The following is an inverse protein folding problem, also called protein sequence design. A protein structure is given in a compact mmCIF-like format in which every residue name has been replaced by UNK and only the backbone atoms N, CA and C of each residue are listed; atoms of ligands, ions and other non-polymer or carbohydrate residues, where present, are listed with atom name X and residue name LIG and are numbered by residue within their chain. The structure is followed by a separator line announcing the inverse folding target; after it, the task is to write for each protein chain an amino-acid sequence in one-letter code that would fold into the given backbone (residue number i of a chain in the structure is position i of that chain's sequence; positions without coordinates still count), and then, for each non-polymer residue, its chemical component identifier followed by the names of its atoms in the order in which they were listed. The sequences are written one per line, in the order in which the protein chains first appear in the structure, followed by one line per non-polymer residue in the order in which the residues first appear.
data_IF_594935866101
#
_entry.id   IF_594935866101
#
_cell.length_a   1.000
_cell.length_b   1.000
_cell.length_c   1.000
_cell.angle_alpha   90.00
_cell.angle_beta   90.00
_cell.angle_gamma   90.00
#
_symmetry.space_group_name_H-M   'P 1'
#
loop_
_entity.id
_entity.type
_entity.pdbx_description
1 polymer ?
#
# COMPACT_ATOMS: atom_id res chain seq x y z
N UNK A 1 12.38 -6.63 -44.40
CA UNK A 1 11.23 -5.53 -44.25
C UNK A 1 12.23 -4.35 -43.51
N UNK A 2 12.65 -3.39 -44.34
CA UNK A 2 13.38 -1.89 -44.44
C UNK A 2 13.09 -1.53 -43.44
N UNK A 3 14.03 -2.14 -42.27
CA UNK A 3 13.85 -0.74 -40.69
C UNK A 3 13.89 0.44 -40.78
N UNK A 4 14.57 1.43 -42.31
CA UNK A 4 14.56 2.24 -42.74
C UNK A 4 13.07 3.36 -42.73
N UNK A 5 11.78 2.59 -43.59
CA UNK A 5 11.02 3.28 -43.92
C UNK A 5 10.07 2.67 -42.84
N UNK A 6 10.06 2.06 -42.10
CA UNK A 6 9.62 2.26 -40.65
C UNK A 6 9.50 2.88 -39.70
N UNK A 7 11.07 3.66 -39.45
CA UNK A 7 11.12 4.38 -38.63
C UNK A 7 10.67 5.66 -39.12
N UNK A 8 10.46 5.94 -40.34
CA UNK A 8 9.77 7.34 -40.70
C UNK A 8 8.55 7.66 -40.16
N UNK A 9 7.56 6.54 -41.08
CA UNK A 9 6.08 6.57 -39.81
C UNK A 9 6.27 6.49 -38.96
N UNK A 10 6.90 5.77 -37.80
CA UNK A 10 6.79 5.76 -36.37
C UNK A 10 7.56 6.64 -36.10
N UNK A 11 8.44 7.48 -36.86
CA UNK A 11 8.63 8.88 -36.13
C UNK A 11 7.74 9.93 -36.05
N UNK A 12 6.82 9.79 -37.39
CA UNK A 12 5.52 11.00 -37.06
C UNK A 12 4.68 10.47 -36.11
N UNK A 13 4.43 9.29 -35.74
CA UNK A 13 3.59 8.59 -34.79
C UNK A 13 3.80 9.10 -33.02
N UNK A 14 5.67 9.13 -33.14
CA UNK A 14 6.25 8.63 -32.11
C UNK A 14 6.71 10.49 -31.52
N UNK A 15 6.36 11.47 -32.06
CA UNK A 15 5.86 12.46 -31.06
C UNK A 15 5.34 12.78 -29.85
N UNK A 16 6.07 12.75 -28.60
CA UNK A 16 5.44 13.19 -27.86
C UNK A 16 5.30 14.39 -27.16
N UNK A 17 4.09 14.97 -27.01
CA UNK A 17 3.58 16.09 -26.51
C UNK A 17 4.25 16.38 -25.55
N UNK A 18 4.87 18.13 -25.27
CA UNK A 18 5.66 18.79 -24.59
C UNK A 18 4.82 18.45 -23.08
N UNK A 19 3.18 18.14 -22.49
CA UNK A 19 2.45 18.10 -21.78
C UNK A 19 2.81 16.74 -21.14
N UNK A 20 3.34 15.41 -21.77
CA UNK A 20 3.67 14.50 -21.34
C UNK A 20 5.08 14.80 -20.44
N UNK A 21 5.32 15.54 -20.42
CA UNK A 21 6.87 15.86 -19.84
C UNK A 21 6.86 15.48 -18.27
N UNK A 22 7.62 14.50 -17.77
CA UNK A 22 7.28 14.59 -16.47
C UNK A 22 8.55 15.19 -15.87
N UNK A 23 7.94 16.65 -15.40
CA UNK A 23 9.25 17.40 -14.78
C UNK A 23 9.61 17.22 -13.20
N UNK A 24 9.28 15.68 -12.99
CA UNK A 24 9.73 15.62 -11.25
C UNK A 24 10.99 15.31 -11.46
N UNK A 25 11.82 14.82 -12.65
CA UNK A 25 13.12 14.12 -12.80
C UNK A 25 14.16 15.11 -13.49
N UNK A 26 15.09 14.91 -13.06
CA UNK A 26 16.46 15.04 -14.05
C UNK A 26 16.82 13.91 -14.77
N UNK A 27 17.07 13.70 -16.26
CA UNK A 27 17.45 12.77 -16.96
C UNK A 27 19.30 12.88 -17.34
N UNK A 28 20.09 11.77 -16.76
CA UNK A 28 21.38 12.13 -16.46
C UNK A 28 22.12 10.84 -17.64
N UNK A 29 21.81 10.78 -18.75
CA UNK A 29 22.20 9.70 -19.38
C UNK A 29 23.59 9.50 -20.03
N UNK A 30 24.72 10.59 -19.46
CA UNK A 30 25.62 11.32 -20.04
C UNK A 30 26.70 10.58 -18.28
N UNK A 31 25.79 10.69 -17.44
CA UNK A 31 26.82 10.14 -16.00
C UNK A 31 27.28 8.75 -15.61
N UNK A 32 26.37 7.81 -16.63
CA UNK A 32 26.55 6.34 -16.56
C UNK A 32 26.10 5.15 -17.31
N UNK A 33 26.47 4.18 -17.72
CA UNK A 33 26.25 3.29 -18.32
C UNK A 33 25.10 2.20 -18.30
N UNK A 34 24.70 1.29 -18.56
CA UNK A 34 23.10 0.65 -18.80
C UNK A 34 23.69 -0.50 -17.15
N UNK A 35 22.79 -0.15 -16.43
CA UNK A 35 22.45 -1.33 -15.40
C UNK A 35 22.67 -2.95 -15.52
N UNK A 36 23.81 -3.44 -14.62
CA UNK A 36 23.90 -4.60 -14.93
C UNK A 36 22.66 -5.25 -13.91
N UNK A 37 22.98 -4.61 -12.65
CA UNK A 37 21.89 -5.35 -11.55
C UNK A 37 22.16 -3.93 -10.52
N UNK A 38 21.22 -3.39 -10.14
CA UNK A 38 21.09 -2.82 -9.06
C UNK A 38 20.65 -3.81 -7.52
N UNK A 39 21.23 -3.14 -6.64
CA UNK A 39 20.60 -3.97 -5.15
C UNK A 39 19.79 -3.32 -4.47
N UNK A 40 18.11 -3.08 -4.62
CA UNK A 40 17.26 -2.55 -4.07
C UNK A 40 16.87 -3.35 -2.59
N UNK A 41 17.58 -4.06 -2.62
CA UNK A 41 17.17 -4.86 -1.13
C UNK A 41 17.04 -3.74 0.42
N UNK A 42 16.15 -4.43 1.04
CA UNK A 42 16.01 -3.74 2.30
C UNK A 42 15.13 -4.44 3.47
N UNK A 43 15.16 -4.36 4.67
CA UNK A 43 14.57 -4.95 5.90
C UNK A 43 13.24 -4.60 5.46
N UNK A 44 12.21 -5.36 5.87
CA UNK A 44 10.68 -5.04 6.50
C UNK A 44 10.14 -6.11 7.36
N UNK A 45 9.38 -5.72 8.17
CA UNK A 45 8.93 -6.73 9.21
C UNK A 45 9.87 -7.73 9.88
N UNK A 46 11.02 -7.25 9.75
CA UNK A 46 12.15 -8.45 10.31
C UNK A 46 12.51 -9.44 9.27
N UNK A 47 12.25 -9.41 7.84
CA UNK A 47 12.69 -10.07 6.35
C UNK A 47 13.71 -9.10 5.69
N UNK A 48 13.84 -10.12 5.15
CA UNK A 48 14.50 -9.12 4.01
C UNK A 48 13.85 -9.33 2.46
N UNK A 49 13.63 -8.08 1.96
CA UNK A 49 12.71 -7.93 1.03
C UNK A 49 14.39 -7.59 -0.59
N UNK A 50 13.81 -8.43 -1.41
CA UNK A 50 14.86 -7.53 -2.49
C UNK A 50 14.49 -6.57 -3.44
N UNK A 51 13.54 -6.20 -3.14
CA UNK A 51 12.53 -4.93 -3.97
C UNK A 51 11.55 -4.05 -3.05
N UNK A 52 11.82 -2.35 -2.82
CA UNK A 52 10.91 -2.49 -2.33
C UNK A 52 9.62 -2.16 -2.59
N UNK A 53 8.71 -3.37 -2.85
CA UNK A 53 7.35 -3.48 -3.80
C UNK A 53 6.53 -4.15 -2.37
N UNK A 54 5.31 -3.54 -2.14
CA UNK A 54 4.61 -4.03 -1.69
C UNK A 54 3.30 -4.14 -2.42
N UNK A 55 2.29 -5.35 -2.35
CA UNK A 55 1.33 -5.39 -2.70
C UNK A 55 0.11 -5.70 -1.77
N UNK A 56 -0.63 -4.29 -1.64
CA UNK A 56 -1.21 -4.03 -1.08
C UNK A 56 -2.72 -4.75 -0.78
N UNK A 57 -2.92 -4.64 0.53
CA UNK A 57 -4.66 -5.54 0.29
C UNK A 57 -5.69 -5.31 -0.73
N UNK A 58 -6.29 -6.66 -1.32
CA UNK A 58 -7.24 -6.41 -1.78
C UNK A 58 -8.05 -7.55 -1.83
N UNK A 59 -7.91 -8.60 -1.47
CA UNK A 59 -9.01 -9.75 -1.94
C UNK A 59 -9.16 -10.75 -0.51
N UNK A 60 -9.78 -11.68 -0.37
CA UNK A 60 -10.09 -13.11 0.28
C UNK A 60 -11.48 -13.47 0.34
N UNK A 61 -11.57 -14.49 0.44
CA UNK A 61 -13.17 -15.25 0.96
C UNK A 61 -14.07 -15.36 -0.05
N UNK A 62 -13.45 -15.66 -1.06
CA UNK A 62 -14.22 -16.40 -2.40
C UNK A 62 -13.58 -17.46 -3.36
N UNK A 63 -13.93 -18.09 -3.94
CA UNK A 63 -12.92 -18.99 -4.95
C UNK A 63 -12.13 -18.51 -6.05
N UNK A 64 -12.58 -17.15 -6.56
CA UNK A 64 -11.76 -16.60 -7.55
C UNK A 64 -10.65 -15.46 -6.50
N UNK A 65 -10.73 -15.71 -5.40
CA UNK A 65 -10.06 -14.44 -4.27
C UNK A 65 -9.21 -15.44 -3.81
N UNK A 66 -9.09 -16.67 -4.01
CA UNK A 66 -8.30 -17.67 -3.55
C UNK A 66 -7.00 -17.69 -5.09
N UNK A 67 -7.95 -17.97 -6.11
CA UNK A 67 -7.14 -18.15 -7.61
C UNK A 67 -6.18 -16.78 -7.23
N UNK A 68 -6.81 -15.62 -7.07
CA UNK A 68 -5.65 -14.41 -7.06
C UNK A 68 -4.83 -14.05 -6.21
N UNK A 69 -4.96 -14.33 -4.70
CA UNK A 69 -3.87 -14.68 -3.68
C UNK A 69 -3.07 -16.23 -4.10
N UNK A 70 -3.05 -17.37 -4.92
CA UNK A 70 -2.31 -18.45 -4.93
C UNK A 70 -0.86 -17.11 -6.24
N UNK A 71 -1.51 -16.69 -7.16
CA UNK A 71 -0.80 -15.98 -8.24
C UNK A 71 -0.09 -14.79 -7.46
N UNK A 72 -0.40 -14.29 -6.54
CA UNK A 72 0.24 -12.85 -6.23
C UNK A 72 1.21 -13.85 -5.21
N UNK A 73 0.43 -14.80 -3.89
CA UNK A 73 1.58 -15.74 -3.53
C UNK A 73 3.10 -15.88 -4.24
N UNK A 74 2.62 -16.27 -5.28
CA UNK A 74 3.81 -17.05 -6.51
C UNK A 74 4.89 -15.95 -6.62
N UNK A 75 4.19 -15.18 -7.02
CA UNK A 75 5.48 -13.63 -7.30
C UNK A 75 6.13 -12.84 -6.16
N UNK A 76 5.29 -13.05 -4.88
CA UNK A 76 6.07 -12.48 -3.91
C UNK A 76 7.03 -13.65 -3.46
N UNK A 77 6.89 -15.06 -3.36
CA UNK A 77 8.17 -15.89 -2.74
C UNK A 77 9.12 -15.65 -4.19
N UNK A 78 8.66 -15.59 -5.77
CA UNK A 78 10.27 -15.90 -6.99
C UNK A 78 11.02 -14.54 -6.59
N UNK A 79 10.04 -13.09 -6.04
CA UNK A 79 10.54 -11.96 -6.28
C UNK A 79 10.77 -11.46 -4.53
N UNK A 80 10.74 -12.04 -3.45
CA UNK A 80 11.33 -11.63 -2.39
C UNK A 80 10.55 -10.45 -2.08
N UNK A 81 9.10 -9.86 -2.20
CA UNK A 81 8.67 -8.92 -2.05
C UNK A 81 7.27 -9.67 -0.96
N UNK A 82 6.61 -8.39 0.15
CA UNK A 82 5.74 -8.50 0.84
C UNK A 82 4.45 -8.47 0.55
N UNK A 83 3.55 -8.76 0.93
CA UNK A 83 1.96 -8.74 0.82
C UNK A 83 0.72 -8.58 1.40
N UNK A 84 -0.50 -8.01 1.26
CA UNK A 84 -1.29 -7.83 2.36
C UNK A 84 -2.48 -9.24 1.94
N UNK A 85 -2.99 -9.50 3.09
CA UNK A 85 -4.18 -10.34 2.82
C UNK A 85 -5.17 -9.06 2.95
N UNK A 86 -6.48 -9.93 2.11
CA UNK A 86 -7.73 -8.79 1.89
C UNK A 86 -8.39 -9.17 3.08
N UNK A 87 -9.21 -8.77 3.83
CA UNK A 87 -10.31 -8.07 4.93
C UNK A 87 -10.63 -9.68 5.84
N UNK A 88 -9.86 -10.02 6.75
CA UNK A 88 -10.37 -11.27 7.55
C UNK A 88 -10.97 -11.52 8.32
N UNK A 89 -12.01 -10.07 7.92
CA UNK A 89 -13.22 -10.84 8.79
C UNK A 89 -14.18 -11.70 8.61
N UNK A 90 -15.00 -12.20 7.54
CA UNK A 90 -15.00 -13.23 7.28
C UNK A 90 -14.83 -14.72 7.67
N UNK A 91 -12.77 -14.39 7.80
CA UNK A 91 -12.17 -15.93 8.39
C UNK A 91 -12.80 -16.16 9.84
N UNK A 92 -12.81 -14.85 10.82
CA UNK A 92 -13.23 -14.68 11.99
C UNK A 92 -14.45 -15.47 12.46
N UNK A 93 -15.98 -15.41 11.06
CA UNK A 93 -16.68 -15.94 11.15
C UNK A 93 -16.81 -17.64 10.99
N UNK A 94 -16.19 -17.75 9.63
CA UNK A 94 -16.34 -19.16 8.92
C UNK A 94 -14.58 -20.03 9.15
N UNK A 95 -14.44 -20.85 9.36
CA UNK A 95 -12.96 -21.49 9.35
C UNK A 95 -13.24 -21.62 8.21
N UNK A 96 -14.40 -22.37 7.04
CA UNK A 96 -13.57 -22.93 6.09
C UNK A 96 -13.10 -22.09 4.96
N UNK A 97 -13.14 -20.29 5.09
CA UNK A 97 -12.76 -19.84 4.93
C UNK A 97 -10.98 -20.03 4.26
N UNK A 98 -10.73 -20.31 5.89
CA UNK A 98 -9.14 -20.31 6.04
C UNK A 98 -8.17 -20.74 4.98
N UNK A 99 -8.72 -21.80 4.06
CA UNK A 99 -7.28 -22.31 2.77
C UNK A 99 -7.26 -20.94 1.96
N UNK A 100 -8.59 -19.90 1.33
CA UNK A 100 -8.41 -18.93 1.14
C UNK A 100 -7.91 -18.17 1.24
N UNK A 101 -7.02 -17.75 2.54
CA UNK A 101 -6.15 -16.81 3.92
C UNK A 101 -4.70 -17.41 3.62
N UNK A 102 -4.63 -19.02 3.82
CA UNK A 102 -3.57 -19.56 3.94
C UNK A 102 -2.57 -19.39 2.97
N UNK A 103 -1.78 -18.19 2.86
CA UNK A 103 -0.39 -18.12 1.84
C UNK A 103 0.68 -18.56 2.16
N UNK A 104 1.08 -18.77 3.94
CA UNK A 104 2.13 -19.02 4.09
C UNK A 104 2.75 -20.54 3.58
N UNK A 105 2.43 -21.99 3.60
CA UNK A 105 3.01 -22.85 1.96
C UNK A 105 3.56 -22.44 0.96
N UNK A 106 2.66 -21.74 0.43
CA UNK A 106 3.12 -20.82 -1.14
C UNK A 106 3.99 -20.17 -0.76
N UNK A 107 4.13 -18.91 0.05
CA UNK A 107 5.26 -18.06 0.32
C UNK A 107 6.54 -18.59 0.90
N UNK A 108 6.37 -19.12 1.84
CA UNK A 108 7.48 -19.75 2.74
C UNK A 108 7.59 -18.35 3.82
N UNK A 109 8.90 -18.97 4.99
CA UNK A 109 8.97 -18.26 5.76
C UNK A 109 9.42 -16.82 5.39
N UNK A 110 10.41 -16.42 4.23
CA UNK A 110 11.19 -15.57 4.51
C UNK A 110 10.34 -14.33 3.59
N UNK A 111 9.00 -14.40 3.49
CA UNK A 111 7.99 -13.26 2.53
C UNK A 111 7.02 -12.70 3.80
N UNK A 112 7.08 -11.43 3.80
CA UNK A 112 6.29 -10.38 4.68
C UNK A 112 4.98 -11.01 4.84
N UNK A 113 4.06 -11.56 5.08
CA UNK A 113 2.38 -11.31 4.83
C UNK A 113 1.79 -10.57 5.54
N UNK A 114 0.62 -10.00 5.87
CA UNK A 114 0.51 -9.09 6.83
C UNK A 114 -1.40 -9.30 6.81
N UNK A 115 -1.71 -9.58 8.08
CA UNK A 115 -3.30 -9.81 8.03
C UNK A 115 -3.92 -8.42 8.13
N UNK A 116 -5.22 -8.03 7.57
CA UNK A 116 -6.09 -7.15 7.36
C UNK A 116 -7.49 -7.22 8.16
N UNK A 117 -7.56 -6.33 8.94
CA UNK A 117 -8.75 -6.38 9.93
C UNK A 117 -9.18 -4.85 9.87
N UNK A 118 -10.52 -4.42 9.39
CA UNK A 118 -11.51 -3.53 9.98
C UNK A 118 -11.52 -2.82 11.31
N UNK A 119 -11.29 -1.71 11.84
CA UNK A 119 -10.92 -1.07 12.70
C UNK A 119 -12.66 -1.01 13.88
N UNK A 120 -13.46 -0.99 12.60
CA UNK A 120 -15.18 -1.59 13.48
C UNK A 120 -15.12 -3.09 14.08
N UNK A 121 -14.48 -3.94 13.28
CA UNK A 121 -14.04 -5.44 13.82
C UNK A 121 -12.93 -5.15 14.96
N UNK A 122 -12.12 -4.75 15.15
CA UNK A 122 -11.48 -4.34 16.64
C UNK A 122 -11.91 -3.74 17.87
N UNK A 123 -12.73 -2.84 17.24
CA UNK A 123 -14.18 -2.47 18.37
C UNK A 123 -14.50 -3.50 19.24
N UNK A 124 -15.48 -4.54 17.90
CA UNK A 124 -16.15 -5.30 18.61
C UNK A 124 -15.63 -5.93 19.58
N UNK A 125 -14.58 -6.85 19.15
CA UNK A 125 -13.18 -7.49 19.84
C UNK A 125 -13.05 -7.18 21.03
N UNK A 126 -12.62 -6.06 21.21
CA UNK A 126 -12.24 -5.46 22.13
C UNK A 126 -13.70 -5.43 23.47
N UNK A 127 -14.79 -5.10 22.89
CA UNK A 127 -15.99 -5.19 23.52
C UNK A 127 -16.05 -6.30 24.34
N UNK A 128 -16.09 -7.59 22.91
CA UNK A 128 -16.80 -8.77 23.31
C UNK A 128 -15.45 -9.66 24.05
N UNK A 129 -14.81 -8.91 24.42
CA UNK A 129 -13.19 -9.70 25.00
C UNK A 129 -12.73 -11.03 24.17
N UNK A 130 -12.42 -11.25 23.03
CA UNK A 130 -12.50 -11.64 21.97
C UNK A 130 -11.22 -12.14 21.43
N UNK A 131 -10.00 -11.15 21.89
CA UNK A 131 -8.74 -11.02 21.59
C UNK A 131 -7.88 -12.25 21.60
N UNK A 132 -7.89 -13.33 22.36
CA UNK A 132 -7.39 -14.77 22.13
C UNK A 132 -7.92 -15.57 20.89
N UNK A 133 -9.25 -15.30 20.69
CA UNK A 133 -9.72 -15.90 18.95
C UNK A 133 -8.83 -14.97 18.27
N UNK A 134 -8.75 -13.68 18.06
CA UNK A 134 -8.14 -12.96 17.03
C UNK A 134 -6.73 -13.28 17.17
N UNK A 135 -5.87 -13.93 18.38
CA UNK A 135 -4.65 -14.34 17.99
C UNK A 135 -4.65 -15.77 17.58
N UNK A 136 -5.38 -16.26 18.08
CA UNK A 136 -5.66 -17.64 17.63
C UNK A 136 -5.54 -17.20 15.63
N UNK A 137 -5.96 -17.04 15.45
CA UNK A 137 -6.51 -16.68 13.86
C UNK A 137 -5.41 -16.50 13.14
N UNK A 138 -4.87 -15.42 13.71
CA UNK A 138 -3.65 -14.32 13.66
C UNK A 138 -2.60 -15.78 13.28
N UNK A 139 -2.49 -16.48 14.28
CA UNK A 139 -1.00 -17.46 14.51
C UNK A 139 -1.55 -18.92 13.81
N UNK A 140 -2.56 -19.50 13.30
CA UNK A 140 -2.86 -19.91 12.09
C UNK A 140 -2.33 -19.68 10.93
N UNK A 141 -2.80 -18.69 10.74
CA UNK A 141 -2.42 -18.13 9.69
C UNK A 141 -0.90 -17.59 9.40
N UNK A 142 0.17 -17.39 10.19
CA UNK A 142 1.70 -17.47 10.67
C UNK A 142 1.80 -16.11 9.79
N UNK A 143 1.07 -15.08 10.15
CA UNK A 143 1.28 -13.51 9.87
C UNK A 143 2.19 -13.00 10.46
N UNK A 144 2.94 -11.57 10.07
CA UNK A 144 4.09 -11.10 10.33
C UNK A 144 3.57 -10.10 11.43
N UNK A 145 1.96 -9.18 10.95
CA UNK A 145 1.39 -7.99 11.21
C UNK A 145 0.51 -8.17 11.05
N UNK A 146 -0.70 -7.51 12.22
CA UNK A 146 -1.53 -7.06 11.69
C UNK A 146 -1.84 -5.84 11.43
N UNK A 147 -2.33 -5.75 9.76
CA UNK A 147 -2.71 -4.15 9.54
C UNK A 147 -4.12 -4.00 9.95
N UNK A 148 -4.46 -2.71 10.66
CA UNK A 148 -5.85 -2.35 11.22
C UNK A 148 -6.21 -1.53 9.63
N UNK A 149 -7.10 -1.44 9.22
CA UNK A 149 -7.84 -0.37 8.55
C UNK A 149 -8.58 0.37 9.23
N UNK A 150 -8.62 1.99 8.44
CA UNK A 150 -9.43 2.62 9.06
C UNK A 150 -10.31 3.79 7.64
N UNK A 151 -11.11 3.08 8.06
CA UNK A 151 -12.59 3.33 6.49
C UNK A 151 -13.83 4.53 6.93
N UNK A 152 -13.78 5.11 7.57
CA UNK A 152 -15.23 5.98 8.44
C UNK A 152 -15.79 6.08 7.04
N UNK A 153 -15.58 6.74 6.08
CA UNK A 153 -16.21 7.39 5.06
C UNK A 153 -17.37 6.13 4.45
N UNK A 154 -15.93 5.20 4.06
CA UNK A 154 -16.54 3.86 3.36
C UNK A 154 -17.49 3.37 3.59
N UNK A 155 -17.66 3.10 5.09
CA UNK A 155 -18.35 2.43 6.43
C UNK A 155 -19.95 3.16 6.30
N UNK A 156 -19.55 4.31 6.51
CA UNK A 156 -20.66 5.26 6.64
C UNK A 156 -21.61 5.41 4.65
N UNK A 157 -20.95 5.09 3.94
CA UNK A 157 -21.51 5.07 2.60
C UNK A 157 -22.22 3.42 2.64
N UNK A 158 -21.47 2.72 2.91
CA UNK A 158 -21.71 1.22 2.93
C UNK A 158 -23.24 0.59 2.86
N UNK A 159 -24.05 0.34 2.40
CA UNK A 159 -25.18 -0.34 2.61
C UNK A 159 -25.21 -1.39 4.24
N UNK A 160 -25.26 -1.34 5.11
CA UNK A 160 -25.53 -1.96 6.56
C UNK A 160 -23.77 -2.27 6.68
N UNK A 161 -22.73 -1.02 6.60
CA UNK A 161 -21.58 -0.47 6.96
C UNK A 161 -21.42 -0.94 8.66
N UNK A 162 -20.53 -1.06 9.36
CA UNK A 162 -20.08 -0.98 10.47
C UNK A 162 -20.11 0.03 10.83
N UNK A 163 -20.16 0.80 12.67
CA UNK A 163 -20.30 1.72 12.94
C UNK A 163 -19.35 1.24 14.29
N UNK A 164 -18.14 2.51 14.37
CA UNK A 164 -17.26 2.18 16.00
C UNK A 164 -17.49 3.84 16.23
N UNK A 165 -17.49 3.84 17.57
CA UNK A 165 -17.44 4.47 18.22
C UNK A 165 -16.84 5.51 19.32
N UNK A 166 -15.75 4.53 19.54
CA UNK A 166 -14.61 5.50 19.93
C UNK A 166 -13.36 5.76 18.73
N UNK A 167 -12.85 7.19 18.95
CA UNK A 167 -11.52 7.39 18.25
C UNK A 167 -10.97 6.24 18.00
N UNK A 168 -10.52 5.74 16.71
CA UNK A 168 -9.42 4.68 16.15
C UNK A 168 -8.36 3.99 17.35
N UNK A 169 -7.58 5.32 17.73
CA UNK A 169 -6.33 5.05 18.00
C UNK A 169 -6.94 4.72 19.33
N UNK A 170 -7.78 5.17 20.18
CA UNK A 170 -7.83 3.98 21.59
C UNK A 170 -7.94 2.80 21.36
N UNK A 171 -8.61 2.13 20.48
CA UNK A 171 -8.59 0.54 20.30
C UNK A 171 -7.43 0.21 19.45
N UNK A 172 -7.06 0.82 18.48
CA UNK A 172 -5.39 0.77 18.12
C UNK A 172 -4.58 0.45 19.48
N UNK A 173 -4.59 1.46 20.75
CA UNK A 173 -3.60 0.85 21.62
C UNK A 173 -3.99 -0.06 22.23
N UNK A 174 -5.44 -0.13 22.51
CA UNK A 174 -5.55 -1.22 23.36
C UNK A 174 -5.61 -2.74 22.85
N UNK A 175 -5.64 -2.91 21.82
CA UNK A 175 -5.63 -4.08 20.70
C UNK A 175 -3.95 -3.95 20.35
N UNK A 176 -2.83 -3.63 20.36
CA UNK A 176 -1.83 -3.48 20.55
C UNK A 176 -1.09 -4.33 21.55
N UNK A 177 -1.42 -3.49 22.82
CA UNK A 177 -0.88 -3.89 24.40
C UNK A 177 -1.46 -5.30 24.87
N UNK A 178 -2.56 -6.21 23.99
CA UNK A 178 -2.92 -7.85 24.07
C UNK A 178 -2.23 -8.51 22.85
N UNK A 179 -1.83 -8.02 22.04
CA UNK A 179 -1.58 -8.91 20.66
C UNK A 179 0.13 -9.14 21.06
N UNK A 180 0.66 -10.52 20.56
CA UNK A 180 2.20 -10.58 20.76
C UNK A 180 2.74 -10.24 19.34
N UNK A 181 2.26 -10.10 18.57
CA UNK A 181 1.99 -9.51 16.81
C UNK A 181 2.57 -7.73 17.08
N UNK A 182 3.29 -7.31 16.00
CA UNK A 182 3.06 -6.12 15.46
C UNK A 182 1.78 -5.48 14.84
N UNK A 183 1.70 -4.68 15.39
CA UNK A 183 0.59 -3.88 14.54
C UNK A 183 0.85 -2.75 13.49
N UNK A 184 0.34 -2.57 12.20
CA UNK A 184 0.31 -1.87 11.45
C UNK A 184 -1.36 -1.23 11.31
N UNK A 185 -1.14 -0.04 10.69
CA UNK A 185 -2.51 1.19 10.16
C UNK A 185 -2.88 1.05 9.23
N UNK A 186 -3.60 1.57 8.24
CA UNK A 186 -3.66 1.66 6.88
C UNK A 186 -5.06 2.59 6.68
N UNK A 187 -5.04 3.43 6.04
CA UNK A 187 -5.93 3.95 5.11
C UNK A 187 -6.82 3.35 3.81
N UNK A 188 -7.80 3.79 3.23
CA UNK A 188 -8.41 2.82 2.56
C UNK A 188 -8.82 4.21 0.84
N UNK A 189 -7.81 4.58 0.77
CA UNK A 189 -7.85 5.36 -0.36
C UNK A 189 -8.21 6.46 -0.84
N UNK A 190 -8.10 7.44 0.85
CA UNK A 190 -8.38 8.85 0.64
C UNK A 190 -7.20 9.61 1.22
N UNK A 191 -6.69 8.82 1.72
CA UNK A 191 -5.07 9.14 2.93
C UNK A 191 -5.41 9.55 4.04
N UNK A 192 -4.44 10.03 5.22
CA UNK A 192 -4.44 10.33 6.48
C UNK A 192 -4.10 11.92 6.56
N UNK A 193 -4.65 12.85 7.36
CA UNK A 193 -4.56 14.06 7.36
C UNK A 193 -3.38 14.35 8.46
N UNK A 194 -2.99 15.74 8.41
CA UNK A 194 -1.84 15.91 9.74
C UNK A 194 -2.18 15.28 11.51
N UNK A 195 -3.44 15.79 11.64
CA UNK A 195 -3.21 15.39 13.18
C UNK A 195 -3.83 14.04 13.25
N UNK A 196 -4.40 12.87 11.89
CA UNK A 196 -4.33 12.01 12.41
C UNK A 196 -2.45 11.12 11.88
N UNK A 197 -2.02 11.60 11.16
CA UNK A 197 -0.62 11.26 11.03
C UNK A 197 0.00 11.40 12.62
N UNK A 198 0.44 12.72 13.18
CA UNK A 198 0.68 13.17 14.47
C UNK A 198 0.14 12.38 15.88
N UNK A 199 -1.05 11.78 15.86
CA UNK A 199 -1.74 10.66 16.42
C UNK A 199 -1.12 9.32 16.38
N UNK A 200 -0.77 9.35 15.48
CA UNK A 200 -0.13 7.73 14.69
C UNK A 200 1.07 7.55 15.34
N UNK A 201 2.12 8.82 15.54
CA UNK A 201 3.16 8.97 15.53
C UNK A 201 3.63 8.42 17.28
N UNK A 202 2.40 8.40 18.10
CA UNK A 202 2.29 8.39 19.30
C UNK A 202 2.08 6.40 19.45
N UNK A 203 1.44 6.43 19.04
CA UNK A 203 1.05 4.79 19.03
C UNK A 203 1.78 3.24 18.71
N UNK A 204 1.85 2.82 19.40
CA UNK A 204 2.27 1.33 19.19
C UNK A 204 2.31 0.70 17.61
N UNK A 205 2.35 1.10 17.03
CA UNK A 205 2.29 0.84 15.42
C UNK A 205 3.24 0.82 14.45
N UNK A 206 3.69 -0.42 14.16
CA UNK A 206 5.25 -0.51 13.39
C UNK A 206 4.94 -0.16 12.27
N UNK A 207 3.91 -0.66 11.55
CA UNK A 207 3.42 -0.38 9.75
C UNK A 207 2.41 1.06 9.76
N UNK A 208 3.05 1.81 8.68
CA UNK A 208 2.07 2.92 8.33
C UNK A 208 1.73 2.62 6.44
N UNK A 209 0.43 2.48 5.93
CA UNK A 209 0.33 2.62 5.00
C UNK A 209 -0.31 3.53 4.62
N UNK A 210 -0.70 4.30 3.53
CA UNK A 210 -0.60 5.60 3.55
C UNK A 210 -2.28 5.26 2.62
N UNK A 211 -2.18 4.55 1.81
CA UNK A 211 -3.42 4.42 0.99
C UNK A 211 -4.45 5.53 0.64
N UNK A 212 -3.24 6.83 0.00
CA UNK A 212 -3.80 7.86 -0.31
C UNK A 212 -4.81 7.99 -1.14
N UNK A 213 -5.33 9.55 -1.37
CA UNK A 213 -5.73 9.96 -2.18
C UNK A 213 -5.16 9.80 -4.13
N UNK A 214 -6.55 9.99 -5.11
CA UNK A 214 -5.41 9.31 -6.12
C UNK A 214 -5.38 8.11 -7.15
N UNK A 215 -5.79 6.69 -6.29
CA UNK A 215 -6.04 5.72 -6.32
C UNK A 215 -7.31 5.40 -6.54
N UNK A 216 -7.51 3.85 -6.07
CA UNK A 216 -9.41 3.45 -6.16
C UNK A 216 -9.29 4.08 -4.58
N UNK A 217 -11.14 4.84 -4.54
CA UNK A 217 -11.25 5.45 -3.63
C UNK A 217 -12.66 4.30 -2.69
N UNK A 218 -12.71 4.19 -1.59
CA UNK A 218 -13.63 3.03 -1.56
C UNK A 218 -14.97 3.88 -0.98
N UNK A 219 -14.74 4.70 -0.52
CA UNK A 219 -15.94 5.75 -0.66
C UNK A 219 -17.07 5.91 -1.71
N UNK A 220 -15.83 6.53 -2.60
CA UNK A 220 -16.59 6.73 -4.03
C UNK A 220 -16.94 5.40 -4.54
N UNK A 221 -16.68 4.20 -4.54
CA UNK A 221 -17.39 2.64 -4.61
C UNK A 221 -18.58 2.53 -3.91
N UNK A 222 -18.26 2.48 -3.02
CA UNK A 222 -19.61 2.43 -2.11
C UNK A 222 -20.65 3.41 -2.40
N UNK A 223 -20.53 5.06 -2.80
CA UNK A 223 -21.15 5.98 -2.99
C UNK A 223 -22.33 5.47 -4.13
N UNK A 224 -21.36 5.02 -5.38
CA UNK A 224 -22.13 4.57 -6.70
C UNK A 224 -22.88 3.47 -6.53
N UNK A 225 -22.74 2.76 -5.76
CA UNK A 225 -23.95 1.45 -4.98
C UNK A 225 -24.92 1.54 -4.52
N UNK A 226 -25.33 2.93 -3.92
CA UNK A 226 -26.51 3.80 -3.73
C UNK A 226 -27.68 3.67 -4.28
N UNK A 227 -28.77 3.03 -4.11
CA UNK A 227 -30.18 3.13 -5.05
C UNK A 227 -30.50 5.08 -5.08
N UNK A 228 -30.47 5.43 -4.17
CA UNK A 228 -30.79 6.91 -3.61
C UNK A 228 -30.04 8.22 -4.72
N UNK A 229 -30.28 8.53 -5.69
CA UNK A 229 -29.66 9.72 -6.40
C UNK A 229 -30.09 10.68 -5.89
N UNK A 230 -30.92 11.06 -4.45
CA UNK A 230 -30.75 12.42 -4.27
C UNK A 230 -29.77 12.68 -2.82
N UNK A 231 -29.50 11.12 -1.82
CA UNK A 231 -28.70 11.46 -0.53
C UNK A 231 -27.35 11.00 -1.86
N UNK A 232 -27.33 10.26 -2.92
CA UNK A 232 -25.65 10.06 -4.10
C UNK A 232 -25.67 11.57 -4.08
N UNK A 233 -25.80 12.34 -4.86
CA UNK A 233 -25.90 13.77 -4.98
C UNK A 233 -25.20 14.77 -3.47
N UNK A 234 -26.06 14.75 -2.52
CA UNK A 234 -26.05 15.43 -1.70
C UNK A 234 -24.69 14.83 -0.87
N UNK A 235 -24.25 13.84 -0.95
CA UNK A 235 -22.93 13.42 -0.05
C UNK A 235 -21.79 12.80 -1.17
N UNK A 236 -21.76 13.26 -2.16
CA UNK A 236 -21.15 13.33 -3.37
C UNK A 236 -19.72 14.09 -2.33
N UNK A 237 -19.75 15.29 -2.97
CA UNK A 237 -18.76 16.32 -2.42
C UNK A 237 -17.39 15.61 -1.23
N UNK A 238 -17.93 14.64 -0.22
CA UNK A 238 -17.15 13.95 0.25
C UNK A 238 -16.11 12.82 -0.47
N UNK A 239 -16.57 12.60 -1.83
CA UNK A 239 -15.28 11.81 -2.18
C UNK A 239 -14.20 12.36 -2.79
N UNK A 240 -14.58 13.75 -2.68
CA UNK A 240 -12.99 14.28 -2.98
C UNK A 240 -12.53 15.14 -1.59
N UNK A 241 -12.75 14.95 -0.83
CA UNK A 241 -11.88 14.80 0.34
C UNK A 241 -10.88 14.19 0.99
N UNK A 242 -9.59 14.36 1.36
CA UNK A 242 -8.70 13.63 1.02
C UNK A 242 -6.99 13.95 1.05
N UNK A 243 -6.07 13.09 1.43
CA UNK A 243 -4.61 13.40 1.17
C UNK A 243 -3.98 12.58 0.23
N UNK A 244 -3.30 13.31 -0.77
CA UNK A 244 -2.60 12.49 -1.82
C UNK A 244 -0.96 11.71 -1.18
N UNK A 245 -0.40 11.30 -1.19
CA UNK A 245 1.44 10.46 -1.28
C UNK A 245 1.82 11.90 -0.85
N UNK A 246 2.02 12.72 -2.00
CA UNK A 246 3.02 14.08 -1.93
C UNK A 246 2.57 15.07 -0.68
N UNK A 247 1.57 15.06 0.00
CA UNK A 247 1.19 16.18 0.77
C UNK A 247 0.72 15.11 1.98
N UNK A 248 0.87 14.18 2.03
CA UNK A 248 1.22 13.14 3.04
C UNK A 248 2.50 13.30 3.74
N UNK A 249 3.39 12.73 2.41
CA UNK A 249 5.03 12.86 2.65
C UNK A 249 5.27 14.63 3.34
N UNK A 250 5.00 15.28 2.45
CA UNK A 250 5.26 16.84 3.20
C UNK A 250 4.48 17.12 4.41
N UNK A 251 3.69 16.23 5.29
CA UNK A 251 3.09 16.38 6.29
C UNK A 251 4.04 15.83 7.20
N UNK A 252 4.60 14.52 7.23
CA UNK A 252 5.65 13.48 8.20
C UNK A 252 6.91 14.70 7.89
N UNK A 253 7.40 15.23 7.00
CA UNK A 253 8.59 16.55 7.33
C UNK A 253 8.18 17.70 8.08
N UNK A 254 7.04 17.90 8.27
CA UNK A 254 6.49 18.94 9.12
C UNK A 254 6.67 18.72 10.54
N UNK A 255 6.07 17.47 10.81
CA UNK A 255 5.80 16.74 12.14
C UNK A 255 6.96 16.52 13.56
N UNK A 256 6.64 16.65 14.86
CA UNK A 256 7.43 16.76 15.43
C UNK A 256 7.59 15.03 16.23
N UNK A 257 8.48 14.81 16.61
CA UNK A 257 8.52 13.46 17.38
C UNK A 257 7.92 13.79 18.43
N UNK A 258 7.69 12.54 19.12
CA UNK A 258 7.58 12.21 20.55
C UNK A 258 8.71 12.93 21.53
N UNK A 259 8.33 13.55 22.56
CA UNK A 259 9.24 14.01 23.61
C UNK A 259 10.35 13.29 24.06
N UNK A 260 9.92 11.65 24.08
CA UNK A 260 11.38 10.93 24.44
C UNK A 260 12.18 10.09 23.32
N UNK A 261 11.78 11.35 21.54
CA UNK A 261 12.68 10.77 20.72
C UNK A 261 12.00 9.37 19.60
N UNK A 262 11.67 8.76 20.81
CA UNK A 262 11.03 7.28 20.41
C UNK A 262 10.13 6.89 19.66
N UNK A 263 9.67 6.54 18.39
CA UNK A 263 8.52 6.12 17.44
C UNK A 263 8.57 4.39 17.34
N UNK A 264 7.69 3.82 17.71
CA UNK A 264 7.16 2.30 17.16
C UNK A 264 7.37 2.10 16.11
N UNK A 265 6.89 3.45 14.79
CA UNK A 265 7.10 3.14 13.05
C UNK A 265 8.14 2.91 12.56
N UNK A 266 8.42 1.82 12.14
CA UNK A 266 9.47 1.48 11.55
C UNK A 266 9.46 1.10 10.08
N UNK A 267 8.12 0.91 9.98
CA UNK A 267 8.23 0.84 7.80
C UNK A 267 7.14 1.61 7.57
N UNK A 268 6.91 1.96 6.32
CA UNK A 268 6.24 2.80 5.64
C UNK A 268 5.68 1.96 4.10
N UNK A 269 4.55 1.91 4.12
CA UNK A 269 3.73 1.86 2.82
C UNK A 269 3.39 2.87 2.28
N UNK A 270 4.32 3.03 0.83
CA UNK A 270 3.31 4.29 0.03
C UNK A 270 2.49 3.68 -0.64
N UNK A 271 1.46 4.27 -0.25
CA UNK A 271 0.05 3.21 -1.41
C UNK A 271 -0.88 4.37 -1.84
N UNK A 272 -1.72 4.42 -3.21
CA UNK A 272 -2.83 5.10 -3.41
C UNK A 272 -2.21 5.79 -4.47
N UNK A 273 -2.46 5.98 -5.71
CA UNK A 273 -2.03 6.63 -6.97
C UNK A 273 -0.48 6.35 -7.57
N UNK A 274 0.06 5.38 -6.82
CA UNK A 274 0.80 4.45 -7.29
C UNK A 274 0.86 3.71 -8.74
N UNK A 275 0.75 4.77 -9.79
CA UNK A 275 0.56 3.79 -11.74
C UNK A 275 1.92 2.93 -11.88
N UNK A 276 3.14 3.34 -11.77
CA UNK A 276 3.92 3.09 -12.12
C UNK A 276 5.36 2.65 -11.26
N UNK A 277 6.43 1.92 -11.86
CA UNK A 277 7.61 1.94 -10.96
C UNK A 277 8.21 3.13 -10.38
N UNK A 278 8.21 4.22 -11.24
CA UNK A 278 8.56 5.33 -11.63
C UNK A 278 8.20 6.07 -10.61
N UNK A 279 6.87 6.60 -10.26
CA UNK A 279 5.72 7.19 -9.38
C UNK A 279 6.22 6.61 -7.84
N UNK A 280 6.60 4.98 -7.70
CA UNK A 280 6.76 4.43 -6.50
C UNK A 280 8.30 5.08 -6.16
N UNK A 281 8.98 4.92 -6.51
CA UNK A 281 10.22 4.98 -6.44
C UNK A 281 10.66 6.57 -6.10
N UNK A 282 10.10 7.54 -6.59
CA UNK A 282 9.91 8.91 -6.81
C UNK A 282 9.25 8.98 -5.07
N UNK A 283 8.40 8.48 -4.84
CA UNK A 283 7.79 8.69 -3.47
C UNK A 283 8.66 8.03 -2.63
N UNK A 284 8.91 7.17 -2.49
CA UNK A 284 10.13 6.56 -1.67
C UNK A 284 11.17 7.81 -1.35
N UNK A 285 11.79 8.24 -2.53
CA UNK A 285 13.28 9.35 -2.41
C UNK A 285 12.65 10.22 -2.07
N UNK A 286 11.60 10.75 -2.47
CA UNK A 286 10.75 12.22 -1.24
C UNK A 286 10.87 11.81 -0.38
N UNK A 287 10.43 10.83 0.51
CA UNK A 287 10.22 10.66 1.46
C UNK A 287 11.61 10.04 2.22
N UNK A 288 12.59 9.70 1.97
CA UNK A 288 13.27 9.52 2.69
C UNK A 288 14.39 11.04 3.12
N UNK A 289 14.30 11.68 1.57
CA UNK A 289 15.09 12.68 1.87
C UNK A 289 13.82 14.16 2.37
N UNK A 290 12.74 14.12 2.68
CA UNK A 290 12.43 14.97 3.75
C UNK A 290 12.39 14.43 5.19
N UNK A 291 12.23 13.20 5.34
CA UNK A 291 12.30 12.80 6.63
C UNK A 291 13.41 11.87 7.08
N UNK A 292 14.80 12.28 7.04
CA UNK A 292 15.80 11.45 7.23
C UNK A 292 16.04 10.99 8.79
N UNK A 293 15.07 12.10 9.57
CA UNK A 293 15.56 12.21 11.34
C UNK A 293 14.10 11.12 11.34
N UNK A 294 13.31 9.94 10.74
CA UNK A 294 12.18 9.02 11.46
C UNK A 294 12.94 7.59 11.01
N UNK A 295 14.32 7.41 9.91
CA UNK A 295 15.43 6.23 9.93
C UNK A 295 14.08 5.22 9.80
N UNK A 296 12.84 5.23 9.33
CA UNK A 296 11.92 4.12 8.50
C UNK A 296 12.32 3.67 7.39
N UNK A 297 12.12 2.43 7.05
CA UNK A 297 12.17 1.39 5.77
C UNK A 297 10.51 2.03 5.21
N UNK A 298 11.28 1.92 4.05
CA UNK A 298 9.84 2.89 2.81
C UNK A 298 9.96 2.01 1.63
N UNK A 299 8.99 1.19 1.36
CA UNK A 299 8.28 0.69 0.07
C UNK A 299 7.14 1.39 -0.68
N UNK A 300 7.00 1.04 -1.65
CA UNK A 300 5.77 1.62 -2.65
C UNK A 300 4.38 0.73 -2.51
N UNK A 301 3.69 0.63 -2.01
CA UNK A 301 2.28 -0.29 -2.84
C UNK A 301 1.41 -0.19 -3.38
N UNK A 302 1.20 -1.32 -4.37
CA UNK A 302 0.57 -1.07 -5.86
C UNK A 302 -0.46 -2.39 -5.03
N UNK A 303 -2.25 -2.16 -5.56
CA UNK A 303 -2.79 -3.07 -5.45
C UNK A 303 -3.10 -3.25 -6.51
N UNK A 304 -4.19 -2.04 -7.86
CA UNK A 304 -5.00 -2.81 -8.48
C UNK A 304 -4.19 -3.43 -9.88
N UNK A 305 -2.84 -2.74 -9.87
CA UNK A 305 -1.62 -3.25 -11.56
C UNK A 305 -1.92 -4.50 -11.19
N UNK A 306 -1.53 -5.15 -9.84
CA UNK A 306 -0.99 -6.86 -9.66
C UNK A 306 -2.40 -7.36 -9.56
N UNK A 307 -3.29 -6.97 -9.58
CA UNK A 307 -4.39 -7.50 -9.53
C UNK A 307 -5.08 -7.90 -11.13
N UNK A 308 -4.52 -6.70 -12.08
CA UNK A 308 -5.10 -6.81 -13.17
C UNK A 308 -4.46 -7.85 -13.60
N UNK A 309 -3.25 -8.27 -13.53
CA UNK A 309 -1.73 -9.00 -14.53
C UNK A 309 -2.21 -10.73 -13.75
N UNK A 310 -2.58 -10.51 -12.15
CA UNK A 310 -3.10 -11.92 -11.65
C UNK A 310 -4.55 -12.91 -12.11
N UNK A 311 -5.48 -11.51 -12.83
CA UNK A 311 -6.57 -12.32 -13.23
C UNK A 311 -6.28 -13.02 -14.51
N UNK A 312 -5.03 -12.54 -15.17
CA UNK A 312 -4.92 -12.97 -16.62
C UNK A 312 -3.83 -14.28 -16.43
N UNK A 313 -3.02 -14.16 -15.71
CA UNK A 313 -2.50 -15.68 -15.55
C UNK A 313 -0.95 -15.27 -14.38
N UNK A 314 -0.21 -16.16 -14.19
CA UNK A 314 1.19 -15.84 -13.34
C UNK A 314 2.56 -15.65 -14.12
N UNK A 315 2.21 -15.72 -15.47
CA UNK A 315 2.90 -15.67 -16.26
C UNK A 315 3.15 -14.22 -17.01
N UNK A 316 1.43 -13.67 -17.04
CA UNK A 316 1.69 -11.97 -17.24
C UNK A 316 1.84 -11.46 -15.68
N UNK A 317 1.65 -11.91 -14.59
CA UNK A 317 2.48 -11.02 -13.68
C UNK A 317 3.62 -11.44 -13.11
N UNK A 318 4.52 -12.53 -13.97
CA UNK A 318 5.82 -12.26 -13.85
C UNK A 318 6.64 -11.29 -14.64
N UNK A 319 5.78 -11.07 -16.23
CA UNK A 319 6.17 -10.39 -16.89
C UNK A 319 6.11 -9.07 -16.65
N UNK A 320 5.10 -8.49 -16.09
CA UNK A 320 4.52 -7.17 -14.95
C UNK A 320 5.75 -6.87 -14.34
N UNK A 321 6.23 -7.78 -13.45
CA UNK A 321 7.11 -7.65 -11.96
C UNK A 321 8.97 -7.55 -13.29
N UNK A 322 9.28 -8.40 -14.36
CA UNK A 322 10.33 -8.17 -15.22
C UNK A 322 10.37 -6.66 -15.58
N UNK A 323 9.59 -5.83 -16.26
CA UNK A 323 9.70 -4.45 -16.31
C UNK A 323 9.57 -4.04 -15.26
N UNK A 324 9.23 -4.19 -13.85
CA UNK A 324 9.21 -2.98 -12.81
C UNK A 324 10.73 -3.27 -12.58
N UNK A 325 11.59 -4.44 -12.46
CA UNK A 325 12.60 -4.27 -11.98
C UNK A 325 13.53 -3.33 -12.80
N UNK A 326 13.50 -4.31 -14.23
CA UNK A 326 14.31 -3.48 -15.06
C UNK A 326 14.54 -1.85 -15.20
N UNK A 327 12.54 -1.39 -14.99
CA UNK A 327 12.44 0.08 -15.15
C UNK A 327 12.98 0.39 -13.35
N UNK A 328 13.30 0.00 -12.37
CA UNK A 328 13.85 0.53 -11.18
C UNK A 328 15.88 0.41 -11.31
N UNK A 329 16.05 -0.19 -12.10
CA UNK A 329 17.80 -0.77 -12.59
C UNK A 329 17.68 0.80 -13.06
N UNK A 330 16.74 1.11 -14.58
CA UNK A 330 17.14 1.96 -15.60
C UNK A 330 16.73 3.67 -14.14
N UNK A 331 15.96 3.39 -13.49
CA UNK A 331 15.89 4.76 -12.21
C UNK A 331 17.29 5.22 -12.09
N UNK A 332 17.60 4.23 -11.08
CA UNK A 332 18.81 4.36 -10.29
C UNK A 332 20.20 4.57 -11.36
N UNK A 333 20.11 4.31 -12.58
CA UNK A 333 21.18 4.64 -13.37
C UNK A 333 21.11 6.39 -13.83
N UNK A 334 19.73 6.53 -14.40
CA UNK A 334 19.60 7.59 -15.17
C UNK A 334 18.61 8.98 -14.61
N UNK A 335 18.31 8.38 -13.63
CA UNK A 335 16.79 9.37 -13.29
C UNK A 335 17.37 9.74 -11.80
N UNK A 336 17.47 10.93 -11.52
CA UNK A 336 17.45 11.80 -9.89
C UNK A 336 16.38 12.62 -9.60
N UNK A 337 16.03 13.03 -8.67
CA UNK A 337 15.04 13.93 -8.56
C UNK A 337 15.51 15.66 -8.75
N UNK A 338 14.27 16.29 -9.39
CA UNK A 338 14.69 18.35 -9.37
C UNK A 338 14.57 18.36 -7.96
N UNK A 339 15.36 19.39 -7.59
CA UNK A 339 15.47 19.94 -6.62
C UNK A 339 14.44 20.65 -6.27
N UNK A 340 13.51 21.55 -7.26
CA UNK A 340 12.29 22.44 -7.20
C UNK A 340 10.97 21.94 -6.94
N UNK A 341 11.43 20.51 -6.38
CA UNK A 341 10.19 19.60 -5.84
C UNK A 341 10.00 19.73 -4.80
N UNK A 342 10.53 20.62 -4.00
CA UNK A 342 10.45 20.86 -2.33
C UNK A 342 10.14 22.53 -2.03
N UNK A 343 9.85 23.42 -3.04
CA UNK A 343 10.00 24.93 -3.17
C UNK A 343 8.09 25.63 -2.58
N UNK A 344 7.20 24.23 -2.87
CA UNK A 344 5.67 24.64 -3.13
C UNK A 344 5.12 24.53 -1.23
N UNK A 345 5.56 25.40 -0.43
CA UNK A 345 5.07 24.75 0.85
C UNK A 345 3.44 25.12 1.07
#
# INVERSE_FOLDING_TARGET
MNRKVDHIELAKLNQIDGSFLDDRFDYEPLLTGHPLHTDHSLNFLNKRLKYPIWISSMTGGMPMGKLINERLAYVCKKYQIGMGLGSIRKLLDDERLFDTFNLRPLVGEDVPIVANLGIAQIENILNDHKTDQLQEVLGKLRVDCLMIHVNPLQEWMQKGGDRYYVPPYISIKKIAGQLDLPIGVKEVGQGMGPKSIQQLLNLPVRVFEFAAFGGTNFTKMELLRLEDKIYQETINPLITVGHDAISMINTFGKIFLPENGVISLKEIIISGGVESWKDGLCLIDRFKKITPQLQVEVVFGQAFRFLEYAKISKEALDSYMLGVIQGMDLYRSFLSLKNNVDDEV
#
